data_IF_572129795957
#
_entry.id   IF_572129795957
#
_cell.length_a   1.000
_cell.length_b   1.000
_cell.length_c   1.000
_cell.angle_alpha   90.00
_cell.angle_beta   90.00
_cell.angle_gamma   90.00
#
_symmetry.space_group_name_H-M   'P 1'
#
loop_
_entity.id
_entity.type
_entity.pdbx_description
1 polymer ?
#
# COMPACT_ATOMS: atom_id res chain seq x y z
N UNK A 1 -27.38 -21.70 4.44
CA UNK A 1 -26.63 -21.17 5.48
C UNK A 1 -27.25 -20.13 5.35
N UNK A 2 -27.33 -20.01 6.55
CA UNK A 2 -27.42 -18.08 6.14
C UNK A 2 -26.45 -17.26 6.82
N UNK A 3 -26.05 -16.41 5.83
CA UNK A 3 -24.81 -15.85 6.10
C UNK A 3 -25.40 -14.46 7.27
N UNK A 4 -24.85 -14.56 8.46
CA UNK A 4 -25.08 -14.19 9.79
C UNK A 4 -24.92 -12.32 9.58
N UNK A 5 -26.23 -11.99 9.64
CA UNK A 5 -25.78 -10.16 9.27
C UNK A 5 -25.00 -9.31 9.78
N UNK A 6 -24.62 -9.40 10.80
CA UNK A 6 -23.21 -8.76 10.94
C UNK A 6 -21.98 -9.57 10.74
N UNK A 7 -22.06 -10.50 9.55
CA UNK A 7 -20.81 -10.84 8.93
C UNK A 7 -20.43 -9.44 8.12
N UNK A 8 -21.28 -8.77 7.32
CA UNK A 8 -20.92 -7.74 6.35
C UNK A 8 -20.51 -6.68 6.90
N UNK A 9 -21.68 -6.05 7.82
CA UNK A 9 -20.69 -5.33 8.87
C UNK A 9 -19.46 -4.86 9.51
N UNK A 10 -19.03 -6.40 10.31
CA UNK A 10 -17.74 -6.57 10.98
C UNK A 10 -16.43 -6.36 9.66
N UNK A 11 -17.06 -6.81 8.24
CA UNK A 11 -15.78 -6.95 7.11
C UNK A 11 -15.83 -5.42 7.04
N UNK A 12 -16.90 -4.38 6.91
CA UNK A 12 -16.67 -3.21 6.72
C UNK A 12 -16.39 -1.89 7.59
N UNK A 13 -16.53 -2.80 8.93
CA UNK A 13 -15.78 -2.00 9.87
C UNK A 13 -14.00 -2.42 9.99
N UNK A 14 -13.47 -3.53 10.18
CA UNK A 14 -12.43 -3.87 9.58
C UNK A 14 -11.66 -3.48 7.94
N UNK A 15 -12.14 -3.15 7.50
CA UNK A 15 -11.91 -2.34 5.85
C UNK A 15 -11.74 -0.94 6.09
N UNK A 16 -13.02 -0.43 7.11
CA UNK A 16 -12.83 0.98 7.14
C UNK A 16 -12.04 1.55 8.13
N UNK A 17 -11.35 0.42 9.29
CA UNK A 17 -10.33 0.82 10.17
C UNK A 17 -9.13 0.95 9.36
N UNK A 18 -8.67 -0.05 8.39
CA UNK A 18 -7.69 -0.08 7.52
C UNK A 18 -7.39 1.07 6.51
N UNK A 19 -8.70 1.37 5.95
CA UNK A 19 -8.82 2.84 5.31
C UNK A 19 -8.24 4.25 5.78
N UNK A 20 -9.12 4.17 6.95
CA UNK A 20 -9.05 5.38 7.30
C UNK A 20 -7.43 5.50 8.55
N UNK A 21 -6.90 4.42 8.42
CA UNK A 21 -4.82 4.58 9.05
C UNK A 21 -4.20 4.70 7.90
N UNK A 22 -4.87 4.01 6.55
CA UNK A 22 -3.71 4.59 5.81
C UNK A 22 -4.18 6.61 5.48
N UNK A 23 -5.78 6.58 5.13
CA UNK A 23 -5.68 8.19 5.08
C UNK A 23 -5.30 9.17 6.17
N UNK A 24 -5.09 8.54 7.41
CA UNK A 24 -4.71 9.26 8.76
C UNK A 24 -3.20 9.45 8.66
N UNK A 25 -2.36 8.43 8.12
CA UNK A 25 -1.04 7.98 7.91
C UNK A 25 -0.49 9.28 6.85
N UNK A 26 -1.17 9.25 6.10
CA UNK A 26 -0.86 9.97 4.53
C UNK A 26 -0.79 11.53 4.83
N UNK A 27 -2.41 12.19 5.43
CA UNK A 27 -2.70 12.96 6.20
C UNK A 27 -1.30 13.85 7.22
N UNK A 28 -0.94 12.86 7.68
CA UNK A 28 0.61 13.40 8.95
C UNK A 28 1.68 14.15 8.13
N UNK A 29 1.87 13.25 7.03
CA UNK A 29 3.18 12.91 6.80
C UNK A 29 2.65 14.34 5.15
N UNK A 30 2.16 14.25 4.18
CA UNK A 30 1.81 15.15 3.58
C UNK A 30 0.51 15.65 3.45
N UNK A 31 0.24 16.69 4.24
CA UNK A 31 -1.03 17.34 4.10
C UNK A 31 -1.49 17.83 2.64
N UNK A 32 -0.99 18.66 2.39
CA UNK A 32 -0.91 18.85 0.73
C UNK A 32 -0.95 18.41 -0.20
N UNK A 33 -0.98 16.69 -0.22
CA UNK A 33 -0.52 15.86 -1.07
C UNK A 33 0.65 16.32 -2.38
N UNK A 34 1.20 16.94 -1.21
CA UNK A 34 2.30 17.18 -2.79
C UNK A 34 2.80 16.02 -3.13
N UNK A 35 3.35 14.74 -1.90
CA UNK A 35 4.42 14.16 -2.34
C UNK A 35 3.47 12.72 -2.03
N UNK A 36 2.10 12.50 -2.84
CA UNK A 36 1.59 11.53 -2.95
C UNK A 36 1.97 11.33 -4.27
N UNK A 37 2.23 10.19 -4.70
CA UNK A 37 2.58 9.40 -5.80
C UNK A 37 1.74 8.92 -6.88
N UNK A 38 0.39 9.22 -6.39
CA UNK A 38 -1.02 8.92 -7.20
C UNK A 38 -1.42 10.16 -7.99
N UNK A 39 -1.43 10.22 -9.12
CA UNK A 39 -1.72 11.08 -10.34
C UNK A 39 -3.31 11.43 -10.08
N UNK A 40 -3.76 10.69 -9.94
CA UNK A 40 -5.84 11.04 -9.27
C UNK A 40 -5.54 11.75 -7.73
N UNK A 41 -5.45 11.30 -6.88
CA UNK A 41 -5.71 11.26 -5.68
C UNK A 41 -4.90 13.14 -5.25
N UNK A 42 -3.64 13.25 -6.08
CA UNK A 42 -2.85 14.35 -6.44
C UNK A 42 -3.64 15.48 -6.71
N UNK A 43 -4.46 15.09 -7.56
CA UNK A 43 -5.39 16.24 -8.35
C UNK A 43 -7.11 16.16 -7.80
N UNK A 44 -7.52 15.57 -7.33
CA UNK A 44 -8.83 15.37 -6.54
C UNK A 44 -9.06 15.99 -5.06
N UNK A 45 -7.23 15.87 -4.23
CA UNK A 45 -7.21 16.05 -3.37
C UNK A 45 -7.64 15.62 -2.30
N UNK A 46 -8.17 15.96 -0.80
CA UNK A 46 -8.53 14.89 0.25
C UNK A 46 -10.24 14.93 -0.28
N UNK A 47 -10.77 15.34 -0.36
CA UNK A 47 -12.51 15.31 -1.39
C UNK A 47 -12.21 13.96 -1.90
N UNK A 48 -11.69 13.63 -2.82
CA UNK A 48 -11.32 12.15 -3.96
C UNK A 48 -10.73 11.41 -3.20
N UNK A 49 -9.59 11.61 -2.48
CA UNK A 49 -8.54 10.87 -1.19
C UNK A 49 -9.76 10.02 -0.57
N UNK A 50 -10.85 10.28 0.13
CA UNK A 50 -11.98 9.88 0.91
C UNK A 50 -13.02 9.43 -0.13
N UNK A 51 -13.54 9.30 -1.00
CA UNK A 51 -14.57 8.97 -1.90
C UNK A 51 -14.24 7.98 -2.48
N UNK A 52 -12.80 8.40 -3.05
CA UNK A 52 -12.40 6.63 -3.88
C UNK A 52 -12.27 5.45 -2.37
N UNK A 53 -12.63 5.84 -1.26
CA UNK A 53 -12.38 4.54 -0.27
C UNK A 53 -13.82 3.70 -0.33
N UNK A 54 -15.06 4.39 -1.08
CA UNK A 54 -16.08 4.04 -0.64
C UNK A 54 -16.34 2.91 -1.32
N UNK A 55 -16.15 2.48 -2.62
CA UNK A 55 -16.32 1.52 -3.85
C UNK A 55 -15.71 0.20 -2.44
N UNK A 56 -14.17 0.69 -2.13
CA UNK A 56 -13.08 -0.35 -1.77
C UNK A 56 -13.36 -0.79 -0.41
N UNK A 57 -14.23 0.15 0.33
CA UNK A 57 -15.00 -0.88 1.29
C UNK A 57 -16.02 -1.30 1.01
N UNK A 58 -16.67 -0.65 0.70
CA UNK A 58 -18.21 -1.82 0.16
C UNK A 58 -17.90 -3.26 -0.57
N UNK A 59 -16.99 -3.14 -1.62
CA UNK A 59 -16.32 -4.15 -1.91
C UNK A 59 -15.72 -5.39 -0.99
N UNK A 60 -14.87 -4.92 -0.13
CA UNK A 60 -14.01 -5.54 0.74
C UNK A 60 -15.60 -6.22 2.18
N UNK A 61 -16.38 -5.16 1.95
CA UNK A 61 -17.68 -6.06 3.15
C UNK A 61 -18.05 -6.92 2.93
N UNK A 62 -17.91 -7.64 1.45
CA UNK A 62 -18.49 -8.80 0.50
C UNK A 62 -18.12 -10.11 1.03
N UNK A 63 -16.68 -9.92 1.67
CA UNK A 63 -15.99 -11.20 1.92
C UNK A 63 -15.26 -11.08 3.21
N UNK A 64 -15.19 -11.97 4.36
CA UNK A 64 -14.23 -11.56 5.19
C UNK A 64 -12.26 -11.81 4.40
N UNK A 65 -12.18 -12.37 3.62
CA UNK A 65 -11.10 -12.64 2.63
C UNK A 65 -10.73 -11.10 2.35
N UNK A 66 -11.59 -10.62 1.50
CA UNK A 66 -11.41 -9.21 0.86
C UNK A 66 -11.18 -8.36 1.72
N UNK A 67 -12.19 -8.47 3.18
CA UNK A 67 -11.73 -7.16 4.09
C UNK A 67 -10.12 -7.58 4.86
N UNK A 68 -9.96 -8.84 4.97
CA UNK A 68 -8.45 -9.03 5.37
C UNK A 68 -7.30 -8.51 4.82
N UNK A 69 -7.84 -9.12 3.42
CA UNK A 69 -6.49 -8.38 2.50
C UNK A 69 -6.65 -6.75 2.31
N UNK A 70 -7.45 -6.03 2.47
CA UNK A 70 -7.79 -4.64 1.98
C UNK A 70 -7.18 -4.04 3.47
N UNK A 71 -7.42 -4.67 4.70
CA UNK A 71 -6.92 -4.32 6.42
C UNK A 71 -5.22 -4.42 6.06
N UNK A 72 -5.00 -5.27 5.56
CA UNK A 72 -3.37 -5.66 5.86
C UNK A 72 -2.77 -4.87 4.55
N UNK A 73 -3.31 -4.95 3.57
CA UNK A 73 -2.75 -3.72 2.80
C UNK A 73 -2.47 -2.39 2.88
N UNK A 74 -3.83 -1.63 4.02
CA UNK A 74 -3.57 -0.51 3.97
C UNK A 74 -3.26 -0.51 5.25
N UNK A 75 -2.81 -1.65 6.18
CA UNK A 75 -1.56 -1.32 7.31
C UNK A 75 -0.27 -1.36 6.87
N UNK A 76 0.34 -2.01 5.88
CA UNK A 76 1.67 -1.79 4.78
C UNK A 76 2.11 -0.21 4.48
N UNK A 77 0.77 -0.18 3.41
CA UNK A 77 0.75 1.35 3.03
C UNK A 77 1.07 2.72 4.07
N UNK A 78 0.13 2.58 5.27
CA UNK A 78 0.56 3.33 6.29
C UNK A 78 1.70 3.25 7.16
N UNK A 79 2.14 2.38 7.26
CA UNK A 79 3.45 2.18 7.97
C UNK A 79 4.56 2.76 7.31
N UNK A 80 4.44 2.32 5.28
CA UNK A 80 5.48 3.12 4.86
C UNK A 80 5.42 4.27 4.71
N UNK A 81 4.01 5.03 4.77
CA UNK A 81 3.79 6.37 4.61
C UNK A 81 4.29 7.08 6.04
N UNK A 82 4.13 6.54 7.15
CA UNK A 82 5.05 7.31 8.48
C UNK A 82 6.49 6.87 8.61
N UNK A 83 7.03 5.72 7.54
CA UNK A 83 8.68 5.38 7.96
C UNK A 83 9.22 6.77 7.07
N UNK A 84 10.21 7.28 7.99
CA UNK A 84 10.68 8.68 7.15
C UNK A 84 10.06 9.90 7.74
N UNK A 85 8.97 9.82 8.03
CA UNK A 85 7.60 11.03 8.36
C UNK A 85 8.82 12.14 9.14
N UNK A 86 9.09 11.99 9.85
CA UNK A 86 10.09 12.66 10.80
C UNK A 86 11.42 13.55 9.81
N UNK A 87 11.61 13.48 9.05
CA UNK A 87 11.95 13.88 8.32
C UNK A 87 11.42 15.17 7.35
N UNK A 88 10.57 14.74 6.50
CA UNK A 88 9.45 15.55 6.06
C UNK A 88 9.17 16.26 6.90
N UNK A 89 8.54 16.46 8.01
CA UNK A 89 8.27 17.27 9.20
C UNK A 89 9.21 18.18 9.54
N UNK A 90 10.47 17.75 9.70
CA UNK A 90 11.48 18.47 10.19
C UNK A 90 12.02 19.38 8.79
N UNK A 91 12.08 19.57 7.65
CA UNK A 91 12.23 20.08 6.49
C UNK A 91 11.18 20.67 6.15
N UNK A 92 10.01 20.03 6.45
CA UNK A 92 8.69 20.97 5.74
C UNK A 92 8.35 20.54 4.28
N UNK A 93 6.87 19.91 4.18
CA UNK A 93 6.68 19.28 2.99
C UNK A 93 7.47 19.97 1.39
N UNK A 94 7.17 21.05 1.26
CA UNK A 94 7.47 21.97 0.26
C UNK A 94 9.19 21.60 -0.32
N UNK A 95 10.13 21.80 0.81
CA UNK A 95 11.74 21.91 0.38
C UNK A 95 11.67 20.25 0.29
N UNK A 96 11.16 19.42 0.81
CA UNK A 96 11.56 17.70 1.02
C UNK A 96 11.33 17.55 -0.33
N UNK A 97 10.00 18.01 -0.96
CA UNK A 97 9.85 17.64 -2.64
C UNK A 97 10.84 17.91 -3.44
N UNK A 98 11.46 19.60 -3.16
CA UNK A 98 12.28 19.78 -4.02
C UNK A 98 13.25 19.01 -3.65
N UNK A 99 14.10 18.69 -2.84
CA UNK A 99 15.29 17.84 -2.46
C UNK A 99 14.81 16.59 -3.26
N UNK A 100 13.76 15.60 -3.40
CA UNK A 100 13.46 14.73 -3.92
C UNK A 100 13.75 14.76 -5.29
N UNK A 101 12.97 16.12 -6.25
CA UNK A 101 13.37 16.32 -7.71
C UNK A 101 15.26 16.57 -7.94
N UNK A 102 15.65 16.87 -7.03
CA UNK A 102 17.07 17.44 -7.36
C UNK A 102 17.63 16.07 -6.96
N UNK A 103 17.15 15.45 -6.45
CA UNK A 103 18.19 14.08 -5.66
C UNK A 103 17.82 12.75 -6.94
N UNK A 104 16.54 12.76 -7.48
CA UNK A 104 15.81 11.83 -8.93
C UNK A 104 16.55 12.42 -10.04
N UNK A 105 16.94 13.70 -10.29
CA UNK A 105 17.53 13.72 -11.51
C UNK A 105 18.71 13.72 -11.59
N UNK A 106 19.94 14.06 -10.85
CA UNK A 106 21.04 13.50 -9.94
C UNK A 106 21.47 11.70 -10.37
N UNK A 107 20.43 11.17 -9.82
CA UNK A 107 20.69 10.05 -9.72
C UNK A 107 20.82 9.06 -10.57
N UNK A 108 21.48 7.85 -11.16
CA UNK A 108 21.56 7.07 -12.27
C UNK A 108 20.12 5.95 -12.15
N UNK A 109 19.68 5.68 -13.31
CA UNK A 109 18.15 4.81 -13.35
C UNK A 109 18.64 3.65 -12.74
N UNK A 110 19.67 2.61 -12.96
CA UNK A 110 20.47 1.80 -12.13
C UNK A 110 20.52 2.41 -10.84
N UNK A 111 20.86 2.88 -9.95
CA UNK A 111 20.64 3.49 -8.95
C UNK A 111 18.82 3.75 -8.08
N UNK A 112 18.27 4.01 -8.84
CA UNK A 112 16.61 3.86 -8.58
C UNK A 112 16.24 3.25 -8.83
N UNK A 113 16.76 1.98 -9.98
CA UNK A 113 15.97 0.74 -10.06
C UNK A 113 16.40 -0.55 -9.22
N UNK A 114 17.49 -0.69 -8.63
CA UNK A 114 18.48 -0.86 -7.52
C UNK A 114 17.82 -0.93 -6.30
N UNK A 115 17.33 -0.01 -5.93
CA UNK A 115 16.82 0.57 -4.21
C UNK A 115 15.14 0.64 -4.53
N UNK A 116 14.35 0.81 -5.70
CA UNK A 116 12.94 0.39 -5.31
C UNK A 116 12.52 -1.12 -5.94
N UNK A 117 13.81 -1.90 -6.23
CA UNK A 117 13.53 -3.49 -6.68
C UNK A 117 13.97 -3.96 -5.59
N UNK A 118 14.19 -3.17 -4.47
CA UNK A 118 15.28 -3.71 -2.72
C UNK A 118 13.39 -4.16 -2.16
N UNK A 119 12.71 -3.32 -2.64
CA UNK A 119 10.76 -3.14 -1.78
C UNK A 119 10.47 -4.57 -2.34
N UNK A 120 10.33 -4.43 -3.51
CA UNK A 120 9.72 -5.57 -4.09
C UNK A 120 10.43 -6.96 -3.80
N UNK A 121 11.26 -7.04 -4.01
CA UNK A 121 12.22 -8.60 -3.53
C UNK A 121 11.86 -8.69 -1.88
N UNK A 122 11.90 -8.08 -1.16
CA UNK A 122 11.13 -7.27 0.60
C UNK A 122 9.84 -8.20 0.84
N UNK A 123 9.02 -7.72 0.12
CA UNK A 123 7.54 -8.30 0.20
C UNK A 123 7.33 -9.11 -0.36
N UNK A 124 7.43 -9.54 -1.68
CA UNK A 124 6.97 -10.13 -2.57
C UNK A 124 7.37 -11.39 -2.81
N UNK A 125 8.68 -11.63 -2.47
CA UNK A 125 10.01 -13.02 -2.67
C UNK A 125 8.99 -14.06 -1.17
N UNK A 126 9.09 -13.22 0.35
CA UNK A 126 8.73 -13.87 1.17
C UNK A 126 7.22 -14.42 0.67
N UNK A 127 6.43 -13.49 0.64
CA UNK A 127 5.10 -13.27 0.71
C UNK A 127 4.39 -15.01 -0.80
N UNK A 128 5.50 -15.12 -1.46
CA UNK A 128 5.44 -16.06 -2.75
C UNK A 128 5.33 -17.28 -2.09
N UNK A 129 7.05 -17.69 -1.26
CA UNK A 129 7.10 -18.83 -1.18
C UNK A 129 6.86 -19.15 0.08
N UNK A 130 6.13 -18.32 1.27
CA UNK A 130 5.17 -18.90 2.12
C UNK A 130 3.93 -19.04 1.56
N UNK A 131 3.37 -18.83 0.32
CA UNK A 131 2.39 -19.02 -0.47
C UNK A 131 2.52 -20.77 -0.95
N UNK A 132 3.81 -20.67 -1.80
CA UNK A 132 4.00 -22.14 -2.65
C UNK A 132 3.88 -23.27 -1.31
N UNK A 133 4.79 -22.84 -0.26
CA UNK A 133 4.81 -23.77 1.15
C UNK A 133 3.72 -23.93 1.20
N UNK A 134 2.61 -23.32 1.48
CA UNK A 134 1.08 -23.76 2.13
C UNK A 134 0.40 -24.18 0.83
N UNK A 135 0.80 -24.17 -0.23
CA UNK A 135 0.11 -25.11 -1.52
C UNK A 135 0.70 -26.10 -1.89
N UNK A 136 1.83 -26.63 -0.87
CA UNK A 136 2.70 -27.96 -1.70
C UNK A 136 1.49 -28.87 -0.88
N UNK A 137 1.26 -30.05 -1.94
CA UNK A 137 0.92 -31.16 -0.89
C UNK A 137 1.08 -31.70 0.37
N UNK A 138 2.28 -31.68 0.45
CA UNK A 138 3.04 -31.81 2.05
C UNK A 138 2.36 -31.31 3.16
N UNK A 139 1.99 -29.91 3.15
CA UNK A 139 1.91 -29.48 3.63
C UNK A 139 0.44 -29.34 3.79
N UNK A 140 -0.57 -29.39 2.81
CA UNK A 140 -1.41 -29.92 3.02
C UNK A 140 -2.76 -29.98 3.88
N UNK A 141 -1.64 -31.27 4.34
CA UNK A 141 -1.85 -32.43 5.68
C UNK A 141 -0.95 -31.55 6.99
N UNK A 142 -0.93 -30.86 6.64
CA UNK A 142 0.22 -30.09 7.93
C UNK A 142 -0.53 -29.18 8.37
N UNK A 143 -1.14 -28.24 7.30
CA UNK A 143 -1.92 -26.82 8.27
C UNK A 143 -3.35 -26.79 8.20
N UNK A 144 -4.29 -26.66 8.89
CA UNK A 144 -5.93 -26.50 8.34
C UNK A 144 -6.22 -25.88 7.40
N UNK A 145 -7.39 -26.30 6.84
CA UNK A 145 -8.04 -25.22 5.44
C UNK A 145 -8.16 -23.83 6.31
N UNK A 146 -8.64 -23.65 7.30
CA UNK A 146 -9.09 -22.23 7.63
C UNK A 146 -8.06 -21.50 8.20
N UNK A 147 -6.89 -22.00 8.59
CA UNK A 147 -5.36 -21.17 8.22
C UNK A 147 -4.97 -20.93 7.30
N UNK A 148 -5.50 -21.28 5.91
CA UNK A 148 -4.92 -21.12 4.66
C UNK A 148 -5.94 -20.29 3.92
N UNK A 149 -7.08 -20.22 4.10
CA UNK A 149 -7.87 -19.59 3.45
C UNK A 149 -7.46 -18.03 3.88
N UNK A 150 -7.29 -17.69 5.70
CA UNK A 150 -7.06 -16.70 6.12
C UNK A 150 -5.57 -16.25 5.44
N UNK A 151 -4.48 -17.18 5.59
CA UNK A 151 -3.36 -16.85 5.03
C UNK A 151 -3.17 -15.91 4.02
N UNK A 152 -3.92 -16.98 2.89
CA UNK A 152 -4.36 -16.05 1.74
C UNK A 152 -4.23 -14.45 1.19
N UNK A 153 -4.80 -14.21 1.75
CA UNK A 153 -5.10 -12.79 1.66
C UNK A 153 -4.18 -11.85 2.37
N UNK A 154 -3.52 -12.06 3.64
CA UNK A 154 -2.39 -11.45 3.69
C UNK A 154 -1.12 -11.55 2.94
N UNK A 155 -1.14 -12.46 2.22
CA UNK A 155 0.06 -12.71 1.56
C UNK A 155 0.24 -12.15 0.69
N UNK A 156 -0.71 -12.24 -0.14
CA UNK A 156 -1.67 -11.64 -1.41
C UNK A 156 -1.49 -10.15 -1.35
N UNK A 157 -1.77 -9.77 -0.11
CA UNK A 157 -1.51 -8.15 0.43
C UNK A 157 -0.33 -7.88 -0.37
N UNK A 158 0.68 -8.35 0.54
CA UNK A 158 1.70 -8.17 1.23
C UNK A 158 2.92 -8.10 -0.36
N UNK A 159 2.24 -9.39 -1.18
CA UNK A 159 3.15 -9.34 -2.46
C UNK A 159 2.40 -8.42 -3.51
N UNK A 160 1.11 -7.53 -3.53
CA UNK A 160 0.57 -6.90 -3.91
C UNK A 160 1.22 -5.84 -3.71
N UNK A 161 1.66 -4.98 -2.23
CA UNK A 161 1.95 -4.10 -1.60
C UNK A 161 3.29 -3.97 -2.41
N UNK A 162 4.61 -4.82 -2.55
CA UNK A 162 5.82 -4.84 -2.74
C UNK A 162 5.73 -4.94 -4.53
N UNK A 163 5.11 -4.92 -5.25
CA UNK A 163 4.65 -4.95 -6.62
C UNK A 163 4.31 -3.73 -7.07
N UNK A 164 3.05 -3.14 -6.32
CA UNK A 164 1.97 -2.16 -6.39
C UNK A 164 3.17 -0.56 -5.94
N UNK A 165 3.70 -1.01 -5.01
CA UNK A 165 4.88 0.25 -4.19
C UNK A 165 6.21 0.84 -5.34
N UNK A 166 6.77 -0.11 -5.93
CA UNK A 166 8.12 -0.44 -6.37
C UNK A 166 7.08 0.22 -7.79
N UNK A 167 6.30 -0.31 -8.20
CA UNK A 167 6.02 0.55 -10.08
C UNK A 167 5.58 1.53 -9.79
N UNK A 168 4.65 1.65 -8.29
CA UNK A 168 4.20 3.40 -8.62
C UNK A 168 5.61 4.53 -8.21
N UNK A 169 6.47 3.72 -7.34
CA UNK A 169 7.34 4.73 -7.28
C UNK A 169 8.52 4.71 -8.35
N UNK A 170 8.99 4.39 -9.19
CA UNK A 170 9.70 4.08 -10.20
C UNK A 170 8.74 4.78 -11.26
N UNK A 171 7.11 4.34 -12.02
CA UNK A 171 6.79 5.70 -12.31
C UNK A 171 6.59 6.82 -11.73
N UNK A 172 6.42 6.92 -10.56
CA UNK A 172 6.80 8.72 -9.65
C UNK A 172 7.77 9.23 -10.16
N UNK A 173 8.91 8.52 -9.51
CA UNK A 173 10.00 9.18 -9.63
C UNK A 173 10.64 9.71 -11.50
N UNK A 174 10.10 8.70 -12.05
CA UNK A 174 10.41 8.97 -13.94
C UNK A 174 9.95 10.19 -13.89
N UNK A 175 8.76 10.54 -13.41
CA UNK A 175 7.41 11.80 -14.17
C UNK A 175 8.75 13.11 -13.49
N UNK A 176 9.51 12.78 -11.92
CA UNK A 176 10.15 14.28 -11.23
C UNK A 176 11.24 14.41 -12.17
N UNK A 177 11.86 13.20 -12.56
CA UNK A 177 12.99 13.31 -13.80
C UNK A 177 12.57 14.83 -14.81
N UNK A 178 11.45 13.88 -15.32
CA UNK A 178 11.10 14.99 -16.55
C UNK A 178 10.27 16.40 -16.46
N UNK A 179 10.10 16.75 -14.74
CA UNK A 179 9.47 18.23 -14.69
C UNK A 179 9.91 19.30 -14.95
N UNK A 180 9.78 20.16 -15.58
CA UNK A 180 10.70 21.86 -15.50
C UNK A 180 10.46 22.29 -14.11
N UNK A 181 11.66 22.53 -13.03
CA UNK A 181 11.36 23.63 -12.12
C UNK A 181 10.66 25.39 -12.38
N UNK A 182 9.40 25.62 -12.77
CA UNK A 182 8.84 26.68 -12.88
C UNK A 182 8.30 27.43 -11.59
#
# INVERSE_FOLDING_TARGET
MFQEWWVPIFNMAVASAGRGLDLLSTWYVTPRLKLETGRIIGRLGWKGAILLQLPVVFLASLHVSLAVFVFTLSLLLAAGNVQGAWFVKGVGEEKYFELMVKAARRAGWDEIVLSEVGHLALYTVPAATVSYILAAPTSMCTFPWDVRVLALPILLATAFYGFLGTFRMLTYLHRLRGRMLF
#
